data_IF_355334942296
#
_entry.id   IF_355334942296
#
_cell.length_a   1.000
_cell.length_b   1.000
_cell.length_c   1.000
_cell.angle_alpha   90.00
_cell.angle_beta   90.00
_cell.angle_gamma   90.00
#
_symmetry.space_group_name_H-M   'P 1'
#
loop_
_entity.id
_entity.type
_entity.pdbx_description
1 polymer ?
#
# COMPACT_ATOMS: atom_id res chain seq x y z
N UNK A 1 -3.66 17.26 -18.29
CA UNK A 1 -4.22 16.06 -17.88
C UNK A 1 -5.00 15.59 -19.26
N UNK A 2 -4.55 14.12 -20.20
CA UNK A 2 -5.18 14.20 -21.27
C UNK A 2 -5.21 12.27 -20.97
N UNK A 3 -6.26 12.11 -21.71
CA UNK A 3 -7.01 10.82 -21.34
C UNK A 3 -7.41 10.56 -23.21
N UNK A 4 -6.88 9.52 -23.30
CA UNK A 4 -6.96 9.32 -25.10
C UNK A 4 -7.49 8.10 -25.45
N UNK A 5 -8.51 7.32 -26.17
CA UNK A 5 -9.26 6.42 -25.98
C UNK A 5 -9.79 5.50 -25.62
N UNK A 6 -9.97 5.46 -24.14
CA UNK A 6 -9.84 5.36 -22.73
C UNK A 6 -11.12 4.02 -22.71
N UNK A 7 -10.54 2.82 -22.74
CA UNK A 7 -12.06 1.88 -22.23
C UNK A 7 -11.17 1.06 -20.83
N UNK A 8 -12.40 1.14 -19.92
CA UNK A 8 -12.59 0.75 -18.64
C UNK A 8 -13.17 -0.25 -18.49
N UNK A 9 -12.71 -2.16 -17.79
CA UNK A 9 -14.01 -2.90 -17.73
C UNK A 9 -13.67 -3.15 -16.11
N UNK A 10 -15.21 -2.95 -15.38
CA UNK A 10 -15.65 -3.88 -14.19
C UNK A 10 -15.67 -5.49 -14.45
N UNK A 11 -15.29 -6.40 -14.25
CA UNK A 11 -15.62 -7.58 -14.03
C UNK A 11 -15.99 -8.13 -15.73
N UNK A 12 -17.25 -8.55 -16.49
CA UNK A 12 -17.64 -8.64 -17.56
C UNK A 12 -18.52 -7.24 -18.07
N UNK A 13 -18.48 -6.23 -17.21
CA UNK A 13 -19.26 -5.24 -17.92
C UNK A 13 -18.00 -3.72 -18.44
N UNK A 14 -17.93 -3.64 -19.19
CA UNK A 14 -17.42 -2.42 -20.28
C UNK A 14 -17.82 -1.09 -19.54
N UNK A 15 -17.69 -0.14 -18.28
CA UNK A 15 -18.18 0.83 -17.77
C UNK A 15 -17.73 2.28 -18.65
N UNK A 16 -16.59 2.06 -19.57
CA UNK A 16 -16.15 3.25 -20.16
C UNK A 16 -15.93 2.74 -21.90
N UNK A 17 -16.22 3.70 -22.57
CA UNK A 17 -15.66 3.44 -23.94
C UNK A 17 -15.41 4.09 -24.58
N UNK A 18 -13.93 4.04 -25.32
CA UNK A 18 -13.55 4.85 -25.99
C UNK A 18 -13.56 6.79 -25.87
N UNK A 19 -13.20 6.75 -24.51
CA UNK A 19 -13.40 7.80 -23.78
C UNK A 19 -11.58 8.28 -24.16
N UNK A 20 -12.32 10.24 -24.99
CA UNK A 20 -11.27 10.62 -24.92
C UNK A 20 -11.58 12.04 -23.90
N UNK A 21 -10.71 12.31 -22.74
CA UNK A 21 -11.04 13.29 -22.07
C UNK A 21 -9.89 14.53 -21.34
N UNK A 22 -10.33 16.11 -21.40
CA UNK A 22 -8.62 16.93 -21.29
C UNK A 22 -9.27 17.83 -20.14
N UNK A 23 -8.16 17.80 -18.90
CA UNK A 23 -8.26 18.68 -17.97
C UNK A 23 -7.13 19.45 -18.88
N UNK A 24 -7.66 21.14 -18.83
CA UNK A 24 -6.81 21.63 -18.53
C UNK A 24 -6.43 23.17 -17.29
N UNK A 25 -5.09 23.50 -17.61
CA UNK A 25 -4.96 24.43 -16.28
C UNK A 25 -5.80 25.16 -15.98
N UNK A 26 -5.85 25.72 -14.66
CA UNK A 26 -6.69 26.39 -14.33
C UNK A 26 -8.31 26.36 -14.27
N UNK A 27 -8.55 25.25 -14.55
CA UNK A 27 -10.16 24.63 -14.99
C UNK A 27 -10.68 23.45 -13.91
N UNK A 28 -12.34 24.12 -13.56
CA UNK A 28 -12.83 22.84 -12.45
C UNK A 28 -13.64 22.15 -13.69
N UNK A 29 -13.80 20.87 -13.24
CA UNK A 29 -14.43 20.12 -14.37
C UNK A 29 -15.01 19.46 -13.51
N UNK A 30 -16.70 19.48 -13.74
CA UNK A 30 -17.43 18.50 -12.40
C UNK A 30 -17.85 17.22 -13.47
N UNK A 31 -17.89 16.42 -13.26
CA UNK A 31 -18.50 15.09 -13.68
C UNK A 31 -19.73 14.65 -12.66
N UNK A 32 -21.08 14.79 -13.70
CA UNK A 32 -22.14 14.20 -13.20
C UNK A 32 -22.51 13.10 -14.32
N UNK A 33 -23.86 12.47 -13.20
CA UNK A 33 -24.53 11.30 -13.91
C UNK A 33 -25.06 9.99 -13.02
N UNK A 34 -25.53 9.31 -13.47
CA UNK A 34 -26.59 8.40 -12.15
C UNK A 34 -25.46 7.72 -11.40
N UNK A 35 -25.67 6.85 -10.21
CA UNK A 35 -24.73 5.95 -9.58
C UNK A 35 -24.98 4.88 -10.40
N UNK A 36 -23.29 4.72 -10.63
CA UNK A 36 -22.83 3.75 -11.65
C UNK A 36 -22.98 4.00 -12.97
N UNK A 37 -22.42 5.31 -13.55
CA UNK A 37 -22.75 5.30 -14.55
C UNK A 37 -21.44 5.60 -15.17
N UNK A 38 -20.03 5.39 -14.30
CA UNK A 38 -18.86 5.76 -14.26
C UNK A 38 -17.88 6.74 -13.59
N UNK A 39 -18.61 7.38 -13.12
CA UNK A 39 -17.66 8.59 -12.90
C UNK A 39 -16.36 8.19 -11.93
N UNK A 40 -16.42 7.28 -10.80
CA UNK A 40 -15.58 6.83 -10.03
C UNK A 40 -14.20 6.20 -10.72
N UNK A 41 -14.86 5.43 -11.66
CA UNK A 41 -14.13 4.47 -12.88
C UNK A 41 -13.61 5.87 -13.39
N UNK A 42 -13.54 7.01 -14.00
CA UNK A 42 -12.77 7.99 -14.57
C UNK A 42 -11.72 8.50 -13.43
N UNK A 43 -12.13 8.93 -13.00
CA UNK A 43 -11.40 9.45 -11.65
C UNK A 43 -10.03 8.49 -11.27
N UNK A 44 -10.52 7.65 -11.19
CA UNK A 44 -9.56 6.48 -10.58
C UNK A 44 -8.80 5.93 -11.96
N UNK A 45 -9.23 5.91 -12.94
CA UNK A 45 -8.59 5.14 -14.22
C UNK A 45 -7.19 6.15 -14.40
N UNK A 46 -7.80 7.98 -14.12
CA UNK A 46 -6.92 9.24 -14.42
C UNK A 46 -5.91 8.85 -13.64
N UNK A 47 -6.22 8.43 -12.37
CA UNK A 47 -5.63 8.40 -11.10
C UNK A 47 -3.98 7.39 -11.35
N UNK A 48 -4.58 6.47 -12.28
CA UNK A 48 -3.62 5.62 -12.87
C UNK A 48 -3.90 4.15 -11.61
N UNK A 49 -5.03 4.12 -10.99
CA UNK A 49 -5.38 3.29 -10.05
C UNK A 49 -5.80 1.76 -10.86
N UNK A 50 -6.67 2.17 -11.59
CA UNK A 50 -7.26 0.88 -12.47
C UNK A 50 -6.93 0.85 -13.95
N UNK A 51 -6.54 -0.71 -14.08
CA UNK A 51 -5.81 -0.80 -15.09
C UNK A 51 -6.75 -0.67 -16.57
N UNK A 52 -6.45 0.19 -17.76
CA UNK A 52 -7.24 0.69 -19.19
C UNK A 52 -7.37 -1.06 -20.06
N UNK A 53 -8.47 -1.36 -20.98
CA UNK A 53 -8.14 -2.43 -21.77
C UNK A 53 -8.25 -1.69 -23.06
N UNK A 54 -8.17 -0.48 -23.30
CA UNK A 54 -7.74 0.05 -24.13
C UNK A 54 -7.28 1.46 -23.81
N UNK A 55 -6.34 2.58 -24.83
CA UNK A 55 -5.89 3.99 -24.81
C UNK A 55 -4.88 4.51 -23.61
N UNK A 56 -4.69 5.47 -23.28
CA UNK A 56 -3.74 5.87 -21.93
C UNK A 56 -4.12 6.98 -21.66
N UNK A 57 -3.73 7.33 -20.32
CA UNK A 57 -3.53 8.42 -19.22
C UNK A 57 -2.03 9.09 -19.52
N UNK A 58 -2.42 9.98 -19.58
CA UNK A 58 -0.67 11.41 -19.69
C UNK A 58 -0.67 12.47 -18.75
N UNK A 59 0.02 12.75 -18.34
CA UNK A 59 0.07 13.65 -17.08
C UNK A 59 1.28 14.66 -18.13
N UNK A 60 1.11 16.08 -17.22
CA UNK A 60 1.75 16.87 -17.73
C UNK A 60 2.84 17.65 -16.57
N UNK A 61 4.11 17.42 -16.83
CA UNK A 61 4.50 17.68 -15.14
C UNK A 61 5.63 19.18 -15.80
N UNK A 62 5.29 19.90 -15.67
CA UNK A 62 6.37 21.26 -15.89
C UNK A 62 6.22 20.87 -17.61
N UNK A 63 7.08 21.04 -18.61
CA UNK A 63 7.43 20.36 -19.71
C UNK A 63 7.38 19.24 -20.14
N UNK A 64 7.37 18.14 -19.11
CA UNK A 64 7.24 16.47 -19.31
C UNK A 64 6.09 16.12 -19.77
N UNK A 65 6.12 15.37 -20.43
CA UNK A 65 4.66 14.19 -20.78
C UNK A 65 5.02 13.05 -20.47
N UNK A 66 4.04 12.61 -18.72
CA UNK A 66 4.63 11.25 -18.28
C UNK A 66 2.99 10.59 -18.26
N UNK A 67 3.46 9.38 -19.25
CA UNK A 67 2.53 8.45 -19.50
C UNK A 67 2.02 7.96 -17.76
N UNK A 68 1.08 8.38 -17.24
CA UNK A 68 0.68 7.50 -16.36
C UNK A 68 0.49 5.79 -15.78
N UNK A 69 -0.51 5.62 -16.53
CA UNK A 69 -0.77 4.17 -17.33
C UNK A 69 -1.54 4.33 -18.79
N UNK A 70 -1.08 2.90 -19.44
CA UNK A 70 -1.50 2.69 -20.21
C UNK A 70 -2.04 1.10 -20.54
N UNK A 71 -2.91 0.86 -21.67
CA UNK A 71 -3.42 -0.30 -22.11
C UNK A 71 -2.41 -1.29 -22.50
N UNK A 72 -1.11 -1.33 -22.79
CA UNK A 72 0.05 -1.64 -22.43
C UNK A 72 0.71 -2.45 -21.77
N UNK A 73 0.42 -2.02 -20.58
CA UNK A 73 0.82 -2.55 -19.26
C UNK A 73 1.53 -1.64 -18.52
N UNK A 74 2.38 -0.57 -19.41
CA UNK A 74 2.75 0.77 -18.68
C UNK A 74 2.18 1.46 -17.71
N UNK A 75 3.07 1.31 -16.78
CA UNK A 75 2.72 2.04 -15.43
C UNK A 75 4.10 3.30 -14.73
N UNK A 76 4.49 4.28 -15.06
CA UNK A 76 5.43 5.30 -14.49
C UNK A 76 4.68 5.41 -12.83
N UNK A 77 5.58 6.36 -12.31
CA UNK A 77 5.04 7.12 -11.43
C UNK A 77 4.34 8.11 -11.52
N UNK A 78 3.22 8.83 -10.52
CA UNK A 78 2.71 9.81 -11.17
C UNK A 78 3.21 11.06 -11.02
N UNK A 79 3.06 12.00 -11.37
CA UNK A 79 3.31 13.46 -11.06
C UNK A 79 2.72 13.40 -9.71
N UNK A 80 3.17 14.21 -8.57
CA UNK A 80 2.28 15.23 -6.98
C UNK A 80 0.48 14.79 -7.51
N UNK A 81 0.14 14.57 -6.78
CA UNK A 81 -1.43 15.67 -6.72
C UNK A 81 -2.21 15.47 -5.69
N UNK A 82 -3.34 16.32 -6.15
CA UNK A 82 -4.27 16.18 -5.02
C UNK A 82 -5.51 14.82 -5.27
N UNK A 83 -5.72 14.27 -3.91
CA UNK A 83 -6.35 12.95 -4.37
C UNK A 83 -7.52 12.75 -3.38
N UNK A 84 -8.66 12.49 -3.39
CA UNK A 84 -9.71 11.94 -2.54
C UNK A 84 -10.90 11.27 -3.29
N UNK A 85 -10.53 9.83 -2.66
CA UNK A 85 -11.48 8.56 -2.71
C UNK A 85 -12.80 8.99 -2.24
N UNK A 86 -13.98 8.00 -2.78
CA UNK A 86 -14.91 8.05 -2.39
C UNK A 86 -15.51 7.51 -0.82
N UNK A 87 -14.39 6.38 -0.60
CA UNK A 87 -14.36 6.02 0.58
C UNK A 87 -13.29 6.31 1.66
N UNK A 88 -12.65 7.68 1.54
CA UNK A 88 -11.58 8.70 2.27
C UNK A 88 -10.49 8.00 1.72
N UNK A 89 -9.89 7.16 1.89
CA UNK A 89 -8.59 6.45 1.18
C UNK A 89 -7.72 6.45 2.46
N UNK A 90 -8.30 6.40 3.89
CA UNK A 90 -6.85 6.38 4.77
C UNK A 90 -7.62 5.37 5.58
N UNK A 91 -6.25 5.03 6.18
CA UNK A 91 -6.70 4.09 7.73
C UNK A 91 -6.62 4.98 8.90
N UNK A 92 -7.75 4.07 9.88
CA UNK A 92 -8.16 4.38 10.83
C UNK A 92 -7.50 4.65 11.90
N UNK A 93 -6.06 4.06 12.22
CA UNK A 93 -5.09 3.85 13.60
C UNK A 93 -4.23 5.65 12.57
N UNK A 94 -4.35 6.04 11.80
CA UNK A 94 -3.61 7.09 11.51
C UNK A 94 -4.45 8.28 12.03
N UNK A 95 -3.41 9.66 12.85
CA UNK A 95 -4.24 10.74 13.53
C UNK A 95 -4.32 11.77 12.37
N UNK A 96 -5.16 12.64 12.42
CA UNK A 96 -5.71 14.06 11.37
C UNK A 96 -4.48 14.34 11.12
N UNK A 97 -3.82 15.18 11.67
CA UNK A 97 -2.75 16.21 11.69
C UNK A 97 -1.24 14.56 10.86
N UNK A 98 -1.27 13.83 11.39
CA UNK A 98 -0.23 12.72 10.89
C UNK A 98 -0.59 12.38 8.91
N UNK A 99 -2.21 11.94 8.90
CA UNK A 99 -2.70 12.17 7.34
C UNK A 99 -2.19 13.12 6.41
N UNK A 100 -2.81 14.20 7.26
CA UNK A 100 -2.60 15.66 6.16
C UNK A 100 -1.26 16.05 5.88
N UNK A 101 -0.29 15.60 6.94
CA UNK A 101 1.17 15.98 7.14
C UNK A 101 1.39 14.27 5.70
N UNK A 102 1.32 13.77 5.61
CA UNK A 102 1.42 12.24 5.01
C UNK A 102 1.12 13.11 3.49
N UNK A 103 -0.26 13.25 3.25
CA UNK A 103 -0.59 13.65 1.97
C UNK A 103 0.44 14.91 1.00
N UNK A 104 0.98 15.77 2.20
CA UNK A 104 1.69 17.00 1.55
C UNK A 104 2.86 16.38 1.41
N UNK A 105 3.60 15.53 2.31
CA UNK A 105 5.36 14.88 2.01
C UNK A 105 5.32 14.11 1.01
N UNK A 106 3.66 13.45 0.91
CA UNK A 106 4.42 12.34 -0.32
C UNK A 106 3.98 13.15 -2.10
N UNK A 107 3.48 14.56 -2.04
CA UNK A 107 2.64 15.49 -2.89
C UNK A 107 4.33 15.98 -3.07
N UNK A 108 5.61 16.11 -2.42
CA UNK A 108 6.62 16.71 -2.30
C UNK A 108 6.47 18.65 -1.61
N UNK A 109 5.83 18.78 -0.69
CA UNK A 109 5.07 19.24 -0.02
C UNK A 109 5.80 19.68 1.05
N UNK A 110 6.44 21.09 1.62
CA UNK A 110 7.43 21.42 2.82
C UNK A 110 6.62 21.18 4.33
N UNK A 111 6.61 20.41 5.49
CA UNK A 111 6.07 20.39 6.48
C UNK A 111 6.28 21.93 7.18
N UNK A 112 5.04 22.61 7.17
CA UNK A 112 5.03 23.94 7.56
C UNK A 112 4.03 23.84 8.76
N UNK A 113 4.40 23.43 9.87
CA UNK A 113 3.26 23.37 11.13
C UNK A 113 2.41 24.30 10.94
N UNK A 114 2.23 25.64 10.70
CA UNK A 114 1.53 26.87 10.70
C UNK A 114 0.54 27.08 9.54
N UNK A 115 0.64 26.57 8.54
CA UNK A 115 -0.12 26.28 7.61
C UNK A 115 -0.73 24.91 8.00
N UNK A 116 -0.49 23.79 8.45
CA UNK A 116 -1.50 22.64 8.87
C UNK A 116 -2.03 22.74 9.69
N UNK A 117 -1.81 23.84 10.83
CA UNK A 117 -2.91 24.12 11.99
C UNK A 117 -3.64 25.32 11.51
N UNK A 118 -3.45 26.21 10.47
CA UNK A 118 -4.33 27.43 9.83
C UNK A 118 -5.03 26.43 9.02
N UNK A 119 -4.66 25.00 8.14
CA UNK A 119 -6.14 24.52 7.25
C UNK A 119 -6.77 23.55 8.37
N UNK A 120 -6.11 22.94 9.10
CA UNK A 120 -6.76 22.19 10.19
C UNK A 120 -8.04 22.54 10.93
N UNK A 121 -7.19 24.30 11.19
CA UNK A 121 -8.35 25.11 11.87
C UNK A 121 -9.86 25.51 11.37
N UNK A 122 -8.97 25.90 9.63
CA UNK A 122 -10.50 26.20 8.71
C UNK A 122 -11.35 25.69 7.84
N UNK A 123 -10.96 24.14 8.29
CA UNK A 123 -11.91 23.18 7.92
C UNK A 123 -12.25 22.25 9.31
N UNK A 124 -12.43 23.01 10.65
CA UNK A 124 -12.58 22.80 12.42
C UNK A 124 -12.53 20.94 12.51
N UNK A 125 -10.83 21.39 12.15
CA UNK A 125 -9.93 19.41 12.88
C UNK A 125 -9.33 19.61 13.40
N UNK A 126 -8.83 21.66 14.45
CA UNK A 126 -7.62 21.20 14.79
C UNK A 126 -7.70 21.02 16.45
N UNK A 127 -8.93 21.00 16.49
CA UNK A 127 -9.40 20.51 18.11
C UNK A 127 -9.49 19.14 18.00
N UNK A 128 -9.58 18.42 17.23
CA UNK A 128 -9.12 16.95 16.85
C UNK A 128 -7.62 16.68 16.24
N UNK A 129 -7.06 17.14 15.86
CA UNK A 129 -5.41 17.13 15.00
C UNK A 129 -4.54 15.58 15.63
N UNK A 130 -4.81 15.56 16.88
CA UNK A 130 -3.98 14.28 17.25
C UNK A 130 -5.70 13.12 17.75
N UNK A 131 -6.07 12.68 17.32
CA UNK A 131 -7.31 11.71 17.47
C UNK A 131 -7.21 11.12 16.13
N UNK A 132 -6.90 9.63 16.17
CA UNK A 132 -7.34 8.54 15.25
C UNK A 132 -8.38 9.28 14.36
N UNK A 133 -8.59 8.59 13.19
CA UNK A 133 -9.41 9.21 11.96
C UNK A 133 -10.78 8.08 12.28
N UNK A 134 -10.29 6.70 13.17
CA UNK A 134 -11.68 5.83 13.58
C UNK A 134 -12.35 6.48 14.43
N UNK A 135 -11.77 7.91 15.14
CA UNK A 135 -12.97 8.32 16.21
C UNK A 135 -13.17 9.43 15.99
N UNK A 136 -13.40 9.71 14.51
CA UNK A 136 -13.87 10.49 13.64
C UNK A 136 -15.36 10.12 13.56
N UNK A 137 -16.47 11.36 13.60
CA UNK A 137 -17.63 11.04 12.66
C UNK A 137 -17.31 11.24 10.98
N UNK A 138 -18.54 10.65 10.49
CA UNK A 138 -18.29 10.11 8.74
C UNK A 138 -18.32 11.55 7.92
N UNK A 139 -18.64 12.54 8.69
CA UNK A 139 -18.36 14.28 8.16
C UNK A 139 -17.18 14.73 8.25
N UNK A 140 -16.52 14.37 9.71
CA UNK A 140 -15.21 14.72 10.44
C UNK A 140 -14.41 14.13 9.30
N UNK A 141 -14.38 12.77 9.22
CA UNK A 141 -13.48 11.63 8.27
C UNK A 141 -13.17 12.61 6.55
N UNK A 142 -14.71 12.92 6.01
CA UNK A 142 -15.02 13.14 4.99
C UNK A 142 -13.76 14.77 4.67
N UNK A 143 -14.15 15.78 5.57
CA UNK A 143 -13.60 16.92 5.63
C UNK A 143 -11.73 16.98 5.96
N UNK A 144 -11.52 15.82 6.61
CA UNK A 144 -10.25 15.58 6.68
C UNK A 144 -9.14 14.86 5.02
N UNK A 145 -10.62 13.86 4.70
CA UNK A 145 -10.25 13.50 3.37
C UNK A 145 -10.14 14.45 2.29
N UNK A 146 -11.17 15.41 2.19
CA UNK A 146 -11.49 16.62 1.07
C UNK A 146 -9.83 17.33 1.44
N UNK A 147 -9.60 18.03 2.51
CA UNK A 147 -8.42 17.99 2.68
C UNK A 147 -7.43 17.94 2.65
N UNK A 148 -7.18 16.56 2.53
CA UNK A 148 -6.21 15.70 1.99
C UNK A 148 -5.50 15.92 0.43
N UNK A 149 -7.16 15.98 -0.16
CA UNK A 149 -6.96 15.74 -1.76
C UNK A 149 -6.46 17.22 -2.10
N UNK A 150 -6.96 18.36 -1.39
CA UNK A 150 -6.96 19.79 -1.90
C UNK A 150 -5.54 20.48 -1.12
N UNK A 151 -5.16 20.32 -0.08
CA UNK A 151 -4.10 20.65 0.72
C UNK A 151 -2.70 20.74 -0.46
N UNK A 152 -2.34 19.63 -0.91
CA UNK A 152 -0.98 19.51 -1.98
C UNK A 152 -1.25 20.62 -2.83
N UNK A 153 -2.22 20.82 -3.65
CA UNK A 153 -2.22 21.91 -4.85
C UNK A 153 -2.11 22.98 -3.81
N UNK A 154 -2.70 23.77 -2.49
CA UNK A 154 -3.61 24.82 -2.02
C UNK A 154 -2.01 25.30 -1.84
N UNK A 155 -1.03 24.48 -1.24
CA UNK A 155 0.42 24.62 -0.92
C UNK A 155 1.47 24.67 -1.99
N UNK A 156 0.74 24.48 -3.43
CA UNK A 156 1.76 24.59 -4.60
C UNK A 156 2.20 25.84 -5.38
N UNK A 157 2.89 26.39 -5.68
CA UNK A 157 3.08 27.29 -6.85
C UNK A 157 2.72 26.94 -8.03
N UNK A 158 3.59 25.42 -8.44
CA UNK A 158 3.20 25.34 -9.91
C UNK A 158 1.77 24.39 -9.95
N UNK A 159 1.21 24.33 -11.31
CA UNK A 159 -0.28 23.85 -11.36
C UNK A 159 -0.19 22.31 -10.98
N UNK A 160 -1.18 21.83 -10.74
CA UNK A 160 -1.25 20.37 -9.81
C UNK A 160 -2.92 19.77 -10.80
N UNK A 161 -3.00 18.46 -10.99
CA UNK A 161 -4.17 17.81 -11.12
C UNK A 161 -4.89 17.40 -9.65
N UNK A 162 -6.13 17.40 -9.43
CA UNK A 162 -6.41 17.84 -8.35
C UNK A 162 -8.13 16.48 -8.70
N UNK A 163 -8.03 14.94 -7.97
CA UNK A 163 -9.11 14.35 -8.31
C UNK A 163 -10.28 13.93 -7.38
N UNK A 164 -11.26 14.28 -7.00
CA UNK A 164 -12.23 14.67 -5.82
C UNK A 164 -13.29 13.63 -6.19
N UNK A 165 -13.64 12.21 -5.68
CA UNK A 165 -14.61 11.80 -5.52
C UNK A 165 -15.59 11.47 -4.69
N UNK A 166 -17.00 11.97 -5.08
CA UNK A 166 -17.71 12.55 -4.25
C UNK A 166 -17.35 14.00 -3.01
N UNK A 167 -16.37 14.55 -3.03
CA UNK A 167 -15.97 15.50 -2.10
C UNK A 167 -17.17 16.59 -1.00
N UNK A 168 -18.57 16.83 -1.51
CA UNK A 168 -19.49 17.23 -0.80
C UNK A 168 -20.09 16.54 0.14
N UNK A 169 -20.14 14.86 0.10
CA UNK A 169 -20.92 14.00 0.78
C UNK A 169 -20.53 14.09 1.89
N UNK A 170 -21.59 14.52 3.21
CA UNK A 170 -21.42 14.43 4.40
C UNK A 170 -20.83 15.77 5.22
N UNK A 171 -20.72 16.56 4.16
CA UNK A 171 -20.50 18.12 4.25
C UNK A 171 -21.61 18.91 4.77
N UNK A 172 -21.79 19.73 5.98
CA UNK A 172 -22.14 20.61 6.13
C UNK A 172 -23.10 21.85 5.24
N UNK A 173 -23.72 22.78 5.20
CA UNK A 173 -23.71 23.97 4.36
C UNK A 173 -22.36 24.91 4.68
N UNK A 174 -21.80 24.91 5.61
CA UNK A 174 -20.29 25.79 6.06
C UNK A 174 -19.59 24.95 5.01
N UNK A 175 -19.38 23.40 5.06
CA UNK A 175 -18.38 22.73 4.79
C UNK A 175 -18.11 23.12 2.80
N UNK A 176 -19.73 23.15 2.24
CA UNK A 176 -19.74 22.93 1.01
C UNK A 176 -19.16 24.02 0.42
N UNK A 177 -19.65 25.59 1.18
CA UNK A 177 -19.35 26.87 0.81
C UNK A 177 -17.45 27.24 0.97
N UNK A 178 -17.01 26.31 2.01
CA UNK A 178 -15.64 26.31 2.15
C UNK A 178 -15.23 25.53 0.82
N UNK A 179 -15.75 23.95 0.80
CA UNK A 179 -15.41 23.53 -0.39
C UNK A 179 -15.37 24.55 -1.95
N UNK A 180 -16.13 25.09 -1.99
CA UNK A 180 -16.34 25.72 -3.49
C UNK A 180 -15.61 26.81 -3.34
N UNK A 181 -15.22 27.54 -2.78
CA UNK A 181 -14.30 28.78 -2.44
C UNK A 181 -12.75 28.13 -2.59
N UNK A 182 -12.67 26.93 -1.96
CA UNK A 182 -11.24 26.66 -2.38
C UNK A 182 -10.95 26.20 -3.77
N UNK A 183 -11.84 25.12 -4.59
CA UNK A 183 -12.07 24.95 -5.65
C UNK A 183 -12.16 26.27 -6.76
N UNK A 184 -12.70 26.94 -6.68
CA UNK A 184 -12.44 28.46 -7.11
C UNK A 184 -10.81 29.06 -7.21
N UNK A 185 -10.43 28.90 -6.01
CA UNK A 185 -9.25 29.50 -5.74
C UNK A 185 -8.36 28.67 -6.29
N UNK A 186 -8.47 27.45 -6.03
CA UNK A 186 -6.85 26.75 -6.89
C UNK A 186 -7.36 26.25 -8.88
N UNK A 187 -8.63 26.43 -8.90
CA UNK A 187 -8.96 26.90 -10.29
C UNK A 187 -8.22 28.74 -11.19
N UNK A 188 -8.00 29.58 -9.77
CA UNK A 188 -7.35 30.63 -9.95
C UNK A 188 -5.62 30.93 -9.84
N UNK A 189 -5.51 29.91 -8.61
CA UNK A 189 -4.00 29.83 -9.01
C UNK A 189 -3.83 28.64 -10.16
N UNK A 190 -4.09 28.36 -11.36
CA UNK A 190 -3.88 27.68 -12.20
C UNK A 190 -4.02 26.38 -12.18
N UNK A 191 -4.07 25.33 -10.64
CA UNK A 191 -4.51 23.89 -10.57
C UNK A 191 -5.79 23.86 -11.48
N UNK A 192 -5.81 22.21 -12.09
CA UNK A 192 -6.77 21.36 -12.98
C UNK A 192 -7.56 20.39 -11.63
N UNK A 193 -8.64 21.05 -11.47
CA UNK A 193 -9.67 19.85 -10.83
C UNK A 193 -10.59 19.15 -11.50
N UNK A 194 -10.66 17.88 -10.98
CA UNK A 194 -11.73 17.13 -12.02
C UNK A 194 -12.56 16.19 -10.41
N UNK A 195 -13.93 16.59 -10.26
CA UNK A 195 -14.68 16.50 -9.54
C UNK A 195 -16.20 15.55 -9.59
N UNK A 196 -16.28 14.59 -9.27
CA UNK A 196 -17.29 13.68 -9.59
C UNK A 196 -18.16 13.95 -8.01
N UNK A 197 -19.89 14.63 -8.54
CA UNK A 197 -20.59 14.92 -7.37
C UNK A 197 -22.17 14.75 -7.98
N UNK A 198 -22.75 14.97 -7.27
CA UNK A 198 -24.55 15.04 -7.49
C UNK A 198 -25.09 16.20 -6.66
N UNK A 199 -24.12 17.04 -5.97
CA UNK A 199 -24.56 18.13 -5.31
C UNK A 199 -24.79 19.18 -6.71
N UNK A 200 -25.75 19.85 -6.96
CA UNK A 200 -25.57 20.38 -7.99
C UNK A 200 -25.35 22.17 -7.45
N UNK A 201 -25.39 22.30 -6.14
CA UNK A 201 -24.49 23.26 -5.56
C UNK A 201 -22.87 23.06 -5.47
N UNK A 202 -22.46 22.27 -5.45
CA UNK A 202 -20.93 22.89 -5.76
C UNK A 202 -20.40 22.16 -7.58
N UNK A 203 -21.25 21.43 -7.98
CA UNK A 203 -21.21 21.22 -9.77
C UNK A 203 -21.26 22.68 -10.54
N UNK A 204 -22.20 23.72 -9.76
CA UNK A 204 -22.05 25.28 -10.27
C UNK A 204 -20.74 25.88 -10.24
N UNK A 205 -19.97 24.89 -9.33
CA UNK A 205 -18.43 25.79 -9.66
C UNK A 205 -17.69 25.39 -10.66
N UNK A 206 -17.70 24.44 -11.44
CA UNK A 206 -16.92 23.88 -12.29
C UNK A 206 -17.62 25.01 -13.81
N UNK A 207 -16.01 24.47 -14.43
CA UNK A 207 -15.99 25.84 -15.80
C UNK A 207 -16.36 24.78 -16.98
N UNK A 208 -16.43 23.53 -16.69
CA UNK A 208 -16.81 22.40 -17.49
C UNK A 208 -18.18 21.22 -17.09
N UNK A 209 -18.69 21.29 -17.28
CA UNK A 209 -19.57 20.29 -16.80
C UNK A 209 -19.28 18.64 -17.70
N UNK A 210 -19.18 17.56 -17.46
CA UNK A 210 -19.22 16.04 -18.28
C UNK A 210 -20.28 15.57 -17.55
N UNK A 211 -20.81 14.97 -18.42
CA UNK A 211 -22.12 13.86 -18.16
C UNK A 211 -21.52 12.92 -18.33
N UNK A 212 -21.10 11.46 -17.57
CA UNK A 212 -21.07 10.24 -18.02
C UNK A 212 -22.22 9.71 -17.80
N UNK A 213 -22.35 8.46 -19.05
CA UNK A 213 -23.56 7.93 -19.37
C UNK A 213 -23.02 6.88 -20.41
N UNK A 214 -23.96 5.99 -20.05
CA UNK A 214 -24.03 5.01 -20.95
C UNK A 214 -22.42 4.29 -21.65
N UNK A 215 -21.62 4.46 -20.85
CA UNK A 215 -19.38 4.40 -21.60
C UNK A 215 -19.38 5.94 -22.09
N UNK A 216 -19.99 6.52 -22.27
CA UNK A 216 -19.73 7.87 -23.45
C UNK A 216 -19.73 9.11 -22.52
N UNK A 217 -18.99 9.92 -22.92
CA UNK A 217 -18.59 11.35 -21.96
C UNK A 217 -19.56 12.67 -23.40
N UNK A 218 -20.08 13.34 -22.41
CA UNK A 218 -21.17 14.20 -22.57
C UNK A 218 -20.77 15.78 -22.28
N UNK A 219 -19.90 16.46 -23.29
CA UNK A 219 -19.20 18.03 -22.33
C UNK A 219 -20.07 18.59 -22.69
N UNK A 220 -20.66 19.90 -21.27
CA UNK A 220 -21.23 21.24 -21.78
C UNK A 220 -20.32 22.43 -20.73
N UNK A 221 -20.91 23.53 -21.06
CA UNK A 221 -20.26 24.48 -20.67
C UNK A 221 -20.74 24.32 -18.99
N UNK A 222 -20.23 24.91 -18.04
CA UNK A 222 -20.43 24.75 -16.52
C UNK A 222 -20.83 26.35 -16.03
N UNK A 223 -21.22 26.98 -14.95
CA UNK A 223 -22.03 28.02 -15.19
C UNK A 223 -21.10 28.95 -14.49
N UNK A 224 -19.50 28.28 -13.53
CA UNK A 224 -18.21 29.13 -13.01
C UNK A 224 -18.86 29.93 -11.89
N UNK A 225 -19.37 29.09 -11.21
CA UNK A 225 -19.93 29.90 -9.61
C UNK A 225 -19.41 30.10 -8.39
N UNK A 226 -18.96 30.90 -7.85
CA UNK A 226 -18.46 30.82 -6.20
C UNK A 226 -17.56 31.88 -6.14
N UNK A 227 -17.41 31.92 -4.92
CA UNK A 227 -16.50 32.96 -4.51
C UNK A 227 -14.97 32.58 -3.84
N UNK A 228 -14.05 32.60 -4.64
CA UNK A 228 -12.08 32.20 -4.35
C UNK A 228 -12.13 32.36 -2.69
N UNK A 229 -12.11 31.12 -2.23
CA UNK A 229 -11.62 31.59 -0.58
C UNK A 229 -9.73 32.27 -0.47
N UNK A 230 -9.15 32.38 0.50
CA UNK A 230 -8.27 32.83 0.87
C UNK A 230 -7.41 31.23 0.78
N UNK A 231 -6.12 30.94 -0.21
CA UNK A 231 -5.21 29.60 -0.10
C UNK A 231 -4.60 30.08 1.09
N UNK A 232 -3.72 29.47 1.52
CA UNK A 232 -2.34 28.99 2.39
C UNK A 232 -1.25 29.88 1.40
N UNK A 233 -0.22 30.57 1.59
CA UNK A 233 0.91 30.67 0.96
C UNK A 233 1.45 29.40 0.43
N UNK A 234 2.23 29.56 -0.27
CA UNK A 234 2.78 28.26 -1.14
C UNK A 234 4.21 27.64 -0.22
N UNK A 235 4.22 26.81 -0.29
CA UNK A 235 5.44 26.17 0.35
C UNK A 235 6.55 25.20 0.11
N UNK A 236 8.01 25.68 0.28
CA UNK A 236 8.70 25.19 -0.27
C UNK A 236 8.90 23.71 -1.14
N UNK A 237 9.12 23.66 -1.98
CA UNK A 237 9.08 22.28 -2.81
C UNK A 237 9.94 21.72 -1.89
N UNK A 238 9.70 20.35 -1.55
CA UNK A 238 10.74 19.44 -1.12
C UNK A 238 10.90 18.44 -2.15
N UNK A 239 11.88 17.73 -2.43
CA UNK A 239 11.87 16.00 -2.97
C UNK A 239 10.66 15.22 -2.48
N UNK A 240 10.03 14.83 -3.35
CA UNK A 240 8.86 13.62 -3.06
C UNK A 240 9.86 12.34 -2.51
N UNK A 241 8.95 11.74 -0.87
CA UNK A 241 9.70 10.71 -0.78
C UNK A 241 8.43 9.61 -0.85
N UNK A 242 7.92 8.81 -1.47
CA UNK A 242 6.89 7.91 -1.37
C UNK A 242 6.96 7.04 -1.07
N UNK A 243 7.94 6.14 -1.27
CA UNK A 243 8.48 4.86 -0.54
C UNK A 243 9.01 4.54 0.76
N UNK A 244 9.44 6.05 1.49
CA UNK A 244 10.36 6.55 2.37
C UNK A 244 8.98 6.78 3.80
N UNK A 245 8.10 7.33 2.70
CA UNK A 245 6.94 7.98 3.61
C UNK A 245 5.99 6.77 3.88
N UNK A 246 6.09 5.60 2.79
CA UNK A 246 4.94 4.64 3.52
C UNK A 246 5.46 3.35 4.32
N UNK A 247 7.35 3.90 4.18
CA UNK A 247 7.63 2.89 5.40
C UNK A 247 7.62 3.14 6.66
N UNK A 248 7.99 4.45 7.06
CA UNK A 248 7.51 5.31 8.13
C UNK A 248 6.11 5.27 8.56
N UNK A 249 4.98 5.36 7.63
CA UNK A 249 3.67 5.04 7.84
C UNK A 249 3.47 3.21 8.32
N UNK A 250 3.58 2.78 8.25
CA UNK A 250 4.01 1.15 8.24
C UNK A 250 4.24 1.19 9.83
N UNK A 251 5.91 1.41 9.71
CA UNK A 251 6.09 1.62 10.96
C UNK A 251 5.67 2.33 12.56
N UNK A 252 4.80 3.72 12.18
CA UNK A 252 4.00 4.10 13.12
C UNK A 252 2.95 3.46 13.25
N UNK A 253 1.88 2.52 12.50
CA UNK A 253 0.84 1.67 12.54
C UNK A 253 1.40 0.66 13.62
N UNK A 254 2.40 -0.13 13.27
CA UNK A 254 3.17 -1.10 13.75
C UNK A 254 3.18 -1.01 15.38
N UNK A 255 4.36 0.10 16.05
CA UNK A 255 4.38 0.91 16.87
C UNK A 255 3.27 1.40 18.03
N UNK A 256 2.10 1.40 17.02
CA UNK A 256 0.97 2.11 17.79
C UNK A 256 -0.20 0.77 18.29
N UNK A 257 -0.17 0.10 17.27
CA UNK A 257 -1.00 -1.18 17.47
C UNK A 257 -0.15 -2.16 16.87
N UNK A 258 0.43 -3.03 17.62
CA UNK A 258 1.81 -4.17 17.38
C UNK A 258 0.62 -5.34 16.99
N UNK A 259 -0.12 -4.81 15.67
CA UNK A 259 -0.70 -6.35 15.43
C UNK A 259 -0.31 -7.86 14.67
N UNK A 260 0.64 -7.28 13.72
CA UNK A 260 1.53 -7.77 12.88
C UNK A 260 2.11 -8.73 13.89
N UNK A 261 3.20 -8.07 15.13
CA UNK A 261 3.85 -8.59 15.39
C UNK A 261 3.14 -9.69 16.62
N UNK A 262 1.99 -9.17 16.87
CA UNK A 262 1.46 -10.15 17.91
C UNK A 262 0.59 -11.42 16.88
N UNK A 263 -0.16 -11.14 15.86
CA UNK A 263 -0.44 -12.17 15.29
C UNK A 263 0.66 -13.21 15.01
N UNK A 264 1.87 -12.78 14.33
CA UNK A 264 3.12 -13.90 14.13
C UNK A 264 3.33 -14.67 15.39
N UNK A 265 3.69 -13.87 16.20
CA UNK A 265 4.35 -14.39 17.52
C UNK A 265 3.86 -15.75 17.86
N UNK A 266 1.78 -15.17 18.62
CA UNK A 266 1.51 -16.14 19.08
C UNK A 266 1.83 -17.34 18.10
N UNK A 267 1.30 -17.66 17.23
CA UNK A 267 1.34 -19.07 16.71
C UNK A 267 2.93 -19.84 16.49
N UNK A 268 3.52 -18.84 16.17
CA UNK A 268 5.13 -19.20 16.49
C UNK A 268 5.84 -19.57 17.79
N UNK A 269 5.06 -19.20 18.79
CA UNK A 269 5.29 -19.70 20.47
C UNK A 269 4.58 -21.03 20.32
N UNK A 270 3.61 -20.82 20.35
CA UNK A 270 2.71 -22.40 20.48
C UNK A 270 3.41 -23.28 19.20
N UNK A 271 3.82 -23.21 18.03
CA UNK A 271 4.84 -24.03 17.57
C UNK A 271 6.18 -24.58 18.58
N UNK A 272 6.50 -23.61 18.66
CA UNK A 272 7.71 -23.60 19.49
C UNK A 272 7.47 -24.93 20.84
N UNK A 273 6.59 -24.99 21.94
CA UNK A 273 5.94 -25.64 22.24
C UNK A 273 5.82 -26.73 22.34
N UNK A 274 4.66 -26.94 21.01
CA UNK A 274 4.47 -28.44 20.53
C UNK A 274 5.95 -28.60 20.05
N UNK A 275 6.81 -28.21 19.29
CA UNK A 275 8.10 -28.91 18.90
C UNK A 275 8.76 -29.32 20.33
N UNK A 276 9.12 -28.75 21.95
CA UNK A 276 9.55 -28.88 22.76
C UNK A 276 8.73 -30.32 23.25
N UNK A 277 7.89 -30.52 23.16
CA UNK A 277 6.17 -31.59 23.67
C UNK A 277 6.72 -32.58 22.97
N UNK A 278 6.74 -32.87 21.66
CA UNK A 278 7.27 -34.19 20.59
C UNK A 278 9.17 -34.35 20.97
N UNK A 279 10.00 -33.51 20.84
CA UNK A 279 11.11 -34.07 21.59
C UNK A 279 11.25 -34.31 22.54
N UNK A 280 10.19 -34.41 23.75
CA UNK A 280 10.38 -35.03 25.08
C UNK A 280 9.80 -36.33 24.89
N UNK A 281 8.95 -36.84 23.74
CA UNK A 281 8.16 -37.96 23.67
C UNK A 281 8.83 -39.20 22.40
N UNK A 282 10.19 -38.38 22.08
CA UNK A 282 10.98 -39.46 21.11
C UNK A 282 12.15 -39.71 21.12
N UNK A 283 12.78 -40.61 21.63
CA UNK A 283 14.19 -40.92 21.90
C UNK A 283 15.14 -40.81 20.64
N UNK A 284 16.01 -39.26 21.34
CA UNK A 284 16.83 -38.23 20.28
C UNK A 284 17.83 -39.67 19.18
N UNK A 285 18.27 -40.74 20.12
CA UNK A 285 19.02 -41.87 19.28
C UNK A 285 18.52 -42.31 17.71
N UNK A 286 17.24 -42.18 18.04
CA UNK A 286 16.61 -42.30 16.41
C UNK A 286 16.56 -41.41 15.87
N UNK A 287 16.27 -39.88 16.42
CA UNK A 287 15.57 -39.19 15.34
C UNK A 287 16.05 -38.61 14.59
N UNK A 288 17.30 -38.05 14.28
CA UNK A 288 18.08 -37.74 13.21
C UNK A 288 18.53 -36.36 13.42
N UNK A 289 19.72 -35.51 12.99
CA UNK A 289 19.38 -34.05 12.88
C UNK A 289 18.62 -33.40 12.00
N UNK A 290 17.91 -33.79 11.32
CA UNK A 290 17.28 -33.68 9.98
C UNK A 290 16.12 -33.29 10.91
N UNK A 291 15.44 -33.94 11.60
CA UNK A 291 13.96 -33.53 12.66
C UNK A 291 14.29 -32.75 13.36
N UNK A 292 15.26 -32.31 14.17
CA UNK A 292 15.70 -31.11 15.34
C UNK A 292 15.89 -30.14 14.66
N UNK A 293 17.00 -30.03 13.36
CA UNK A 293 16.40 -29.17 12.66
C UNK A 293 15.44 -28.03 11.77
N UNK A 294 14.35 -29.21 11.78
CA UNK A 294 13.14 -29.02 11.14
C UNK A 294 12.33 -27.95 11.90
N UNK A 295 12.34 -28.94 13.66
CA UNK A 295 11.83 -28.53 14.80
C UNK A 295 12.15 -27.22 15.19
N UNK A 296 13.73 -27.03 15.26
CA UNK A 296 14.22 -25.94 15.40
C UNK A 296 14.02 -24.49 14.51
N UNK A 297 13.42 -24.60 13.05
CA UNK A 297 12.94 -23.67 11.97
C UNK A 297 11.96 -23.30 12.24
N UNK A 298 10.83 -24.23 12.51
CA UNK A 298 9.69 -24.52 12.44
C UNK A 298 8.87 -23.13 12.89
N UNK A 299 8.89 -22.74 14.53
CA UNK A 299 8.73 -21.29 15.08
C UNK A 299 9.03 -20.30 13.86
N UNK A 300 9.96 -20.10 13.19
CA UNK A 300 10.28 -19.16 12.65
C UNK A 300 9.82 -19.23 11.54
N UNK A 301 9.23 -20.43 10.76
CA UNK A 301 8.41 -20.62 9.66
C UNK A 301 7.38 -20.26 9.50
N UNK A 302 6.60 -20.39 10.86
CA UNK A 302 5.12 -19.74 11.15
C UNK A 302 4.94 -18.55 11.03
N UNK A 303 5.88 -17.64 11.22
CA UNK A 303 6.05 -16.32 11.59
C UNK A 303 6.01 -15.27 10.01
N UNK A 304 6.55 -16.43 9.12
CA UNK A 304 7.22 -15.70 7.63
C UNK A 304 5.85 -16.46 6.75
N UNK A 305 5.32 -17.59 7.16
CA UNK A 305 3.97 -17.94 6.65
C UNK A 305 2.59 -16.82 6.78
N UNK A 306 2.31 -16.67 8.39
CA UNK A 306 1.49 -15.97 8.81
C UNK A 306 1.17 -14.78 7.49
N UNK A 307 -0.27 -14.46 7.19
CA UNK A 307 -0.28 -13.45 6.84
C UNK A 307 -0.30 -11.81 7.31
N UNK A 308 0.10 -11.24 6.60
CA UNK A 308 0.95 -9.53 7.52
C UNK A 308 -0.50 -9.02 7.69
N UNK A 309 -0.83 -7.93 8.71
CA UNK A 309 -1.47 -7.36 9.47
C UNK A 309 -1.77 -5.95 8.00
N UNK A 310 -0.66 -5.97 7.84
CA UNK A 310 -0.71 -4.45 6.58
C UNK A 310 -1.77 -4.93 5.57
N UNK A 311 -2.15 -6.26 5.08
CA UNK A 311 -2.90 -6.40 4.25
C UNK A 311 -4.56 -5.76 4.55
N UNK A 312 -5.21 -5.43 5.61
CA UNK A 312 -6.10 -5.32 6.31
C UNK A 312 -5.94 -4.04 6.60
N UNK A 313 -4.86 -3.49 6.96
CA UNK A 313 -4.57 -2.02 6.93
C UNK A 313 -4.99 -1.28 5.44
N UNK A 314 -4.19 -1.85 4.64
CA UNK A 314 -4.21 -1.42 3.07
C UNK A 314 -5.83 -1.68 2.72
N UNK A 315 -6.67 -2.52 3.04
CA UNK A 315 -8.07 -2.65 2.76
C UNK A 315 -9.07 -2.13 3.13
N UNK A 316 -8.46 -1.08 4.70
CA UNK A 316 -9.40 -0.32 5.37
C UNK A 316 -9.78 1.17 4.53
N UNK A 317 -10.67 1.32 3.94
CA UNK A 317 -11.59 2.33 3.51
C UNK A 317 -10.58 2.93 1.90
N UNK A 318 -10.52 1.99 1.23
CA UNK A 318 -9.69 2.13 0.24
C UNK A 318 -7.96 2.74 0.49
N UNK A 319 -7.48 2.73 1.65
CA UNK A 319 -5.95 2.80 1.63
C UNK A 319 -5.64 2.91 0.58
N UNK A 320 -5.08 0.75 0.82
CA UNK A 320 -4.17 0.41 -0.26
C UNK A 320 -4.45 1.40 -1.37
N UNK A 321 -5.51 1.66 -2.22
CA UNK A 321 -5.85 1.99 -2.77
C UNK A 321 -4.93 4.27 -3.44
N UNK A 322 -5.10 4.39 -2.73
CA UNK A 322 -4.62 5.82 -2.07
C UNK A 322 -3.40 5.64 -2.53
N UNK A 323 -2.31 4.52 -1.73
CA UNK A 323 -1.04 4.88 -1.65
C UNK A 323 -0.47 4.03 -3.25
N UNK A 324 -1.67 3.15 -3.54
CA UNK A 324 -1.27 2.89 -5.08
C UNK A 324 -1.03 3.97 -6.13
N UNK A 325 -1.96 4.52 -6.01
CA UNK A 325 -2.19 5.67 -6.53
C UNK A 325 -0.97 7.11 -6.60
N UNK A 326 -0.42 7.07 -5.71
CA UNK A 326 0.56 7.86 -5.22
C UNK A 326 1.87 7.35 -5.37
N UNK A 327 2.18 6.23 -5.68
CA UNK A 327 3.32 5.30 -5.25
C UNK A 327 3.45 4.96 -7.03
N UNK A 328 2.52 4.27 -7.59
CA UNK A 328 2.47 3.81 -8.84
C UNK A 328 2.76 2.42 -9.09
N UNK A 329 3.92 2.07 -9.71
CA UNK A 329 4.57 1.16 -9.80
C UNK A 329 5.03 -0.07 -8.77
N UNK A 330 5.54 1.01 -8.38
CA UNK A 330 6.27 0.69 -6.86
C UNK A 330 5.50 -0.06 -5.46
N UNK A 331 4.03 0.63 -5.16
CA UNK A 331 4.08 0.14 -4.49
C UNK A 331 3.63 -1.31 -3.76
N UNK A 332 3.20 -1.91 -4.92
CA UNK A 332 3.15 -3.79 -4.52
C UNK A 332 4.79 -4.28 -4.16
N UNK A 333 5.50 -3.92 -4.56
CA UNK A 333 7.06 -4.47 -4.20
C UNK A 333 7.05 -4.01 -2.69
N UNK A 334 6.94 -2.37 -2.36
CA UNK A 334 6.81 -2.26 -1.61
C UNK A 334 6.45 -2.55 -0.07
N UNK A 335 5.06 -2.77 -0.67
CA UNK A 335 4.33 -3.30 0.22
C UNK A 335 4.68 -5.20 0.95
N UNK A 336 5.33 -5.31 -0.11
CA UNK A 336 5.66 -7.09 0.46
C UNK A 336 7.02 -7.25 0.72
N UNK A 337 7.19 -5.87 1.01
CA UNK A 337 9.05 -5.85 1.60
C UNK A 337 8.38 -5.42 3.48
N UNK A 338 8.04 -4.59 3.46
CA UNK A 338 7.08 -3.99 4.33
C UNK A 338 6.38 -4.86 5.56
N UNK A 339 5.42 -5.34 4.60
CA UNK A 339 5.01 -6.88 5.20
C UNK A 339 5.44 -7.81 5.73
N UNK A 340 6.38 -8.22 5.40
CA UNK A 340 7.75 -9.22 5.37
C UNK A 340 8.01 -9.43 7.16
N UNK A 341 8.29 -10.54 7.73
CA UNK A 341 8.50 -11.00 8.97
C UNK A 341 10.07 -10.67 9.10
N UNK A 342 10.26 -9.61 8.76
CA UNK A 342 11.95 -9.53 8.83
C UNK A 342 12.98 -9.68 10.65
N UNK A 343 12.06 -9.00 12.13
CA UNK A 343 12.40 -9.26 12.93
C UNK A 343 12.55 -10.22 13.67
N UNK A 344 11.70 -10.97 13.77
CA UNK A 344 11.13 -12.32 14.40
C UNK A 344 11.99 -13.81 13.81
N UNK A 345 12.15 -13.57 12.53
CA UNK A 345 12.93 -15.27 12.85
C UNK A 345 14.25 -15.96 13.35
N UNK A 346 14.94 -14.79 13.16
CA UNK A 346 16.32 -14.35 13.69
C UNK A 346 16.06 -15.11 15.23
N UNK A 347 15.32 -13.82 16.40
CA UNK A 347 15.46 -14.36 17.75
C UNK A 347 14.86 -15.45 17.76
N UNK A 348 13.61 -16.09 16.92
CA UNK A 348 12.76 -17.23 17.34
C UNK A 348 13.98 -18.83 17.16
N UNK A 349 14.81 -18.26 15.55
CA UNK A 349 15.50 -19.32 15.62
C UNK A 349 16.34 -20.20 16.65
N UNK A 350 16.80 -18.59 17.49
CA UNK A 350 17.91 -18.49 18.18
C UNK A 350 17.35 -19.54 19.46
N UNK A 351 15.99 -18.78 19.81
CA UNK A 351 15.17 -19.09 21.44
C UNK A 351 15.11 -20.78 20.60
N UNK A 352 14.03 -20.99 19.54
CA UNK A 352 14.19 -22.76 19.04
C UNK A 352 15.20 -23.43 19.93
N UNK A 353 16.50 -23.35 18.92
CA UNK A 353 17.83 -23.85 19.54
C UNK A 353 17.80 -24.06 21.06
N UNK A 354 17.98 -22.63 22.05
CA UNK A 354 18.08 -22.62 23.24
C UNK A 354 17.24 -23.76 23.68
N UNK A 355 15.96 -23.93 23.74
CA UNK A 355 14.45 -24.41 24.01
C UNK A 355 15.10 -26.16 23.59
N UNK A 356 14.87 -26.32 22.40
CA UNK A 356 15.15 -27.46 21.81
C UNK A 356 16.29 -28.89 21.62
N UNK A 357 17.64 -28.06 21.77
CA UNK A 357 18.77 -28.57 21.76
C UNK A 357 19.42 -29.35 22.67
N UNK A 358 19.13 -28.42 23.93
CA UNK A 358 19.25 -29.08 25.28
C UNK A 358 20.83 -28.93 25.79
N UNK A 359 21.24 -29.02 26.81
CA UNK A 359 22.83 -28.89 26.96
C UNK A 359 23.47 -30.35 26.50
N UNK A 360 24.01 -30.42 25.39
CA UNK A 360 25.03 -31.29 24.72
C UNK A 360 26.48 -30.58 24.26
N UNK A 361 27.31 -31.41 23.87
CA UNK A 361 28.89 -31.49 23.77
C UNK A 361 29.11 -29.85 23.55
N UNK A 362 29.60 -29.24 24.62
CA UNK A 362 29.54 -27.70 24.88
C UNK A 362 30.49 -27.30 23.40
N UNK A 363 31.45 -27.73 22.67
CA UNK A 363 31.72 -27.48 21.03
C UNK A 363 31.07 -27.38 20.40
N UNK A 364 29.99 -28.56 19.66
CA UNK A 364 29.06 -28.70 18.84
C UNK A 364 28.18 -27.49 19.06
N UNK A 365 28.12 -27.28 20.14
CA UNK A 365 26.85 -26.41 20.51
C UNK A 365 27.15 -24.67 19.72
N UNK A 366 28.75 -24.55 20.52
CA UNK A 366 29.13 -23.25 20.36
C UNK A 366 29.69 -22.85 18.58
N UNK A 367 29.49 -24.20 17.73
CA UNK A 367 29.49 -24.27 16.37
C UNK A 367 28.33 -23.33 15.56
N UNK A 368 27.18 -24.32 16.07
CA UNK A 368 25.89 -24.28 15.45
C UNK A 368 25.46 -23.18 15.88
N UNK A 369 25.47 -22.52 17.13
CA UNK A 369 24.61 -21.27 17.54
C UNK A 369 25.85 -19.75 16.62
N UNK A 370 26.70 -19.98 16.25
CA UNK A 370 28.06 -19.17 15.26
C UNK A 370 27.04 -19.28 14.13
N UNK A 371 26.41 -19.89 13.32
CA UNK A 371 25.78 -20.56 11.91
C UNK A 371 24.53 -20.21 11.92
N UNK A 372 23.45 -20.39 13.11
CA UNK A 372 22.04 -20.35 12.83
C UNK A 372 21.44 -18.94 12.63
N UNK A 373 22.36 -17.78 12.03
CA UNK A 373 22.15 -16.59 11.84
C UNK A 373 21.99 -16.65 9.86
N UNK A 374 22.30 -17.35 9.21
CA UNK A 374 22.58 -18.04 8.29
C UNK A 374 21.37 -18.45 7.49
N UNK A 375 20.71 -19.61 8.31
CA UNK A 375 19.08 -19.94 7.75
C UNK A 375 18.16 -18.67 8.15
N UNK A 376 18.50 -18.39 9.24
CA UNK A 376 17.33 -17.34 10.00
C UNK A 376 17.53 -15.83 8.69
N UNK A 377 18.77 -15.27 8.60
CA UNK A 377 18.36 -14.28 7.50
C UNK A 377 17.68 -15.16 6.25
N UNK A 378 17.70 -16.31 5.55
CA UNK A 378 17.54 -16.78 4.31
C UNK A 378 16.32 -16.77 4.80
N UNK A 379 15.16 -16.72 5.86
CA UNK A 379 13.77 -16.87 6.10
C UNK A 379 13.20 -15.58 5.91
N UNK A 380 14.14 -14.23 6.14
CA UNK A 380 13.20 -12.93 5.33
C UNK A 380 13.00 -13.11 4.09
N UNK A 381 13.77 -13.71 2.64
CA UNK A 381 13.69 -13.89 1.57
C UNK A 381 12.25 -14.61 1.28
N UNK A 382 11.92 -15.59 2.31
CA UNK A 382 10.92 -16.60 2.04
C UNK A 382 9.72 -15.55 2.93
N UNK A 383 10.22 -14.89 3.78
CA UNK A 383 8.97 -13.79 4.49
C UNK A 383 8.43 -12.89 3.56
N UNK A 384 9.72 -12.46 2.61
CA UNK A 384 9.24 -11.63 1.32
C UNK A 384 8.24 -11.94 0.85
N UNK A 385 8.53 -13.55 -0.50
CA UNK A 385 8.13 -14.52 -0.92
C UNK A 385 6.01 -14.49 -0.48
N UNK A 386 6.61 -15.00 1.22
CA UNK A 386 5.20 -15.00 1.13
C UNK A 386 4.19 -13.90 1.35
N UNK A 387 4.66 -12.66 2.12
CA UNK A 387 4.06 -11.42 2.18
C UNK A 387 3.23 -11.16 0.36
N UNK A 388 4.37 -11.31 -0.17
CA UNK A 388 3.79 -11.13 -2.37
C UNK A 388 3.28 -12.07 -2.22
N UNK A 389 3.20 -13.58 -1.84
CA UNK A 389 1.49 -14.04 -2.09
C UNK A 389 0.19 -13.64 -1.37
N UNK A 390 0.56 -13.49 -0.55
CA UNK A 390 -0.92 -12.96 0.59
C UNK A 390 -1.03 -11.75 -0.11
N UNK A 391 -0.66 -10.82 -0.68
CA UNK A 391 -0.85 -9.68 -1.45
C UNK A 391 -1.56 -9.68 -2.54
N UNK A 392 -0.88 -11.09 -3.60
CA UNK A 392 -1.90 -10.96 -5.33
C UNK A 392 -2.81 -11.75 -4.48
N UNK A 393 -3.29 -12.50 -4.09
CA UNK A 393 -4.40 -12.83 -3.72
C UNK A 393 -5.04 -12.10 -2.58
N UNK A 394 -5.18 -11.18 -1.99
CA UNK A 394 -6.10 -10.25 -1.09
C UNK A 394 -6.19 -9.23 -2.86
N UNK A 395 -5.56 -9.01 -3.95
CA UNK A 395 -6.14 -8.56 -5.06
C UNK A 395 -7.00 -9.52 -5.90
N UNK A 396 -7.14 -10.74 -6.05
CA UNK A 396 -8.54 -11.32 -6.15
C UNK A 396 -9.47 -10.76 -5.96
N UNK A 397 -10.75 -10.92 -7.45
CA UNK A 397 -11.90 -10.39 -7.30
C UNK A 397 -12.84 -11.28 -6.60
N UNK A 398 -12.27 -12.70 -6.01
CA UNK A 398 -12.79 -13.36 -5.07
C UNK A 398 -11.82 -13.70 -3.99
N UNK A 399 -12.05 -13.03 -3.28
CA UNK A 399 -10.66 -13.56 -1.84
C UNK A 399 -11.55 -14.55 -1.39
N UNK A 400 -11.65 -15.37 -1.28
CA UNK A 400 -11.69 -17.27 -0.86
C UNK A 400 -10.47 -17.19 -0.58
N UNK A 401 -10.83 -17.08 0.75
CA UNK A 401 -9.39 -17.31 1.30
C UNK A 401 -8.44 -19.23 0.85
N UNK A 402 -9.05 -20.09 0.46
CA UNK A 402 -8.72 -21.35 -0.15
C UNK A 402 -7.23 -21.23 -1.09
N UNK A 403 -7.60 -20.51 -2.02
CA UNK A 403 -6.38 -19.74 -2.97
C UNK A 403 -5.42 -19.59 -2.15
N UNK A 404 -5.14 -18.29 -1.41
CA UNK A 404 -3.85 -18.30 -0.58
C UNK A 404 -3.15 -19.39 0.03
N UNK A 405 -3.65 -20.28 0.79
CA UNK A 405 -3.38 -21.05 1.28
C UNK A 405 -2.62 -22.37 0.54
N UNK A 406 -2.57 -22.55 -0.88
CA UNK A 406 -2.43 -24.03 -1.78
C UNK A 406 -1.34 -22.92 -2.15
N UNK A 407 -1.13 -21.32 -2.56
CA UNK A 407 -0.05 -20.80 -3.25
C UNK A 407 0.79 -21.10 -2.18
N UNK A 408 1.29 -20.67 -0.76
CA UNK A 408 2.29 -20.84 0.11
C UNK A 408 2.95 -22.18 0.36
N UNK A 409 2.00 -23.27 -0.02
CA UNK A 409 2.76 -24.89 0.11
C UNK A 409 3.89 -24.69 -0.97
N UNK A 410 4.61 -23.88 -2.03
CA UNK A 410 5.75 -23.84 -2.39
C UNK A 410 7.07 -23.26 -1.76
N UNK A 411 6.42 -21.95 -0.86
CA UNK A 411 7.40 -21.98 0.43
C UNK A 411 7.79 -23.00 1.11
N UNK A 412 7.69 -24.60 1.30
CA UNK A 412 7.80 -25.45 1.83
C UNK A 412 9.05 -26.08 1.31
N UNK A 413 9.49 -25.31 -0.04
CA UNK A 413 10.46 -26.37 -0.14
C UNK A 413 12.16 -25.22 0.22
N UNK A 414 11.74 -24.12 0.09
CA UNK A 414 12.62 -23.16 0.84
C UNK A 414 13.11 -23.58 2.22
N UNK A 415 12.03 -24.33 2.65
CA UNK A 415 12.30 -24.42 4.40
C UNK A 415 12.98 -25.86 4.27
N UNK A 416 12.40 -27.03 3.17
CA UNK A 416 13.11 -27.89 3.39
C UNK A 416 14.70 -27.66 3.27
N UNK A 417 14.98 -26.85 2.07
CA UNK A 417 16.31 -26.86 2.17
C UNK A 417 17.18 -25.86 2.67
N UNK A 418 16.70 -25.33 4.21
CA UNK A 418 16.77 -24.63 5.29
C UNK A 418 16.89 -26.22 6.18
N UNK A 419 16.32 -26.69 6.20
CA UNK A 419 16.70 -28.06 7.34
C UNK A 419 17.23 -28.86 6.64
N UNK A 420 18.17 -28.84 5.48
CA UNK A 420 19.27 -29.93 4.97
C UNK A 420 20.15 -28.97 5.36
N UNK A 421 20.36 -27.48 5.35
CA UNK A 421 21.35 -26.71 5.54
C UNK A 421 21.77 -27.18 7.02
N UNK A 422 20.68 -26.86 7.91
CA UNK A 422 20.62 -26.65 9.73
C UNK A 422 21.46 -28.44 9.85
N UNK A 423 20.86 -29.32 9.51
CA UNK A 423 21.36 -30.75 9.89
C UNK A 423 22.82 -30.90 9.64
N UNK A 424 23.07 -30.61 8.39
CA UNK A 424 24.53 -30.99 7.70
C UNK A 424 25.56 -29.77 8.96
N UNK A 425 25.65 -28.69 8.81
CA UNK A 425 25.78 -27.71 10.09
C UNK A 425 25.67 -28.42 11.48
N UNK A 426 24.79 -29.41 11.68
CA UNK A 426 24.84 -30.20 13.32
C UNK A 426 25.46 -31.28 13.03
N UNK A 427 25.65 -32.12 11.85
CA UNK A 427 26.51 -33.30 12.00
C UNK A 427 28.24 -32.91 11.64
N UNK A 428 28.09 -32.15 10.39
CA UNK A 428 29.75 -31.85 10.04
C UNK A 428 29.75 -30.54 10.11
N UNK A 429 29.24 -29.71 10.71
CA UNK A 429 29.75 -28.17 10.58
C UNK A 429 29.68 -27.38 9.40
N UNK A 430 29.95 -26.21 9.15
CA UNK A 430 29.99 -25.39 7.98
C UNK A 430 31.00 -25.58 7.54
N UNK A 431 30.59 -26.11 5.81
CA UNK A 431 31.41 -25.71 5.26
C UNK A 431 31.31 -24.91 3.63
N UNK A 432 32.59 -24.16 2.69
CA UNK A 432 31.48 -23.29 2.22
C UNK A 432 32.64 -24.06 0.21
N UNK A 433 31.86 -25.15 0.58
CA UNK A 433 31.70 -25.74 -0.87
C UNK A 433 30.81 -25.32 -1.44
N UNK A 434 30.79 -25.66 -3.09
CA UNK A 434 30.16 -25.46 -3.74
C UNK A 434 29.05 -26.26 -4.41
N UNK A 435 29.43 -27.60 -3.45
CA UNK A 435 29.07 -29.28 -4.10
C UNK A 435 27.32 -29.09 -3.97
N UNK A 436 26.72 -30.05 -4.43
CA UNK A 436 25.29 -30.40 -3.57
C UNK A 436 25.75 -30.63 -2.54
N UNK A 437 24.89 -30.39 -1.44
CA UNK A 437 24.74 -30.81 -0.25
C UNK A 437 25.78 -30.18 0.96
N UNK A 438 26.04 -29.44 0.07
CA UNK A 438 26.81 -27.68 1.44
C UNK A 438 25.32 -27.44 1.64
N UNK A 439 25.83 -27.04 3.38
CA UNK A 439 24.95 -25.61 3.89
C UNK A 439 24.58 -24.56 2.85
N UNK A 440 25.88 -24.15 2.54
CA UNK A 440 25.78 -22.56 1.99
C UNK A 440 24.79 -22.53 0.68
N UNK A 441 25.17 -23.63 0.22
CA UNK A 441 24.27 -23.96 -1.47
C UNK A 441 23.22 -24.35 -1.52
N UNK A 442 22.70 -25.00 -0.09
CA UNK A 442 20.98 -25.04 0.04
C UNK A 442 20.16 -23.70 0.63
N UNK A 443 21.17 -23.03 1.65
CA UNK A 443 20.81 -21.13 2.07
C UNK A 443 20.81 -20.53 0.70
N UNK A 444 21.61 -20.85 -0.31
CA UNK A 444 21.03 -19.76 -1.70
C UNK A 444 20.04 -20.18 -2.57
N UNK A 445 19.87 -21.75 -2.83
CA UNK A 445 19.18 -22.33 -3.36
C UNK A 445 17.58 -21.76 -2.58
N UNK A 446 17.57 -22.06 -1.10
CA UNK A 446 16.16 -21.37 -0.79
C UNK A 446 16.01 -19.73 -0.69
N UNK A 447 16.81 -19.03 -0.90
CA UNK A 447 16.74 -18.06 -1.41
C UNK A 447 16.41 -17.63 -2.53
N UNK A 448 17.30 -18.03 -3.71
CA UNK A 448 16.47 -17.70 -5.20
C UNK A 448 15.27 -18.20 -5.37
N UNK A 449 15.08 -19.69 -4.26
CA UNK A 449 13.67 -20.28 -5.33
C UNK A 449 12.60 -18.80 -4.43
N UNK A 450 12.84 -18.60 -3.26
CA UNK A 450 11.83 -17.40 -2.53
C UNK A 450 12.12 -16.26 -3.58
N UNK A 451 13.09 -15.55 -4.12
CA UNK A 451 13.10 -14.50 -4.99
C UNK A 451 12.21 -14.87 -6.29
N UNK A 452 12.28 -15.66 -6.62
CA UNK A 452 11.55 -16.66 -7.95
C UNK A 452 10.09 -16.26 -7.73
N UNK A 453 10.00 -16.76 -6.71
CA UNK A 453 8.32 -16.50 -6.36
C UNK A 453 7.88 -15.48 -5.70
N UNK A 454 8.61 -14.61 -5.04
CA UNK A 454 8.56 -12.98 -4.92
C UNK A 454 8.31 -12.40 -6.16
N UNK A 455 9.29 -12.23 -7.12
CA UNK A 455 9.06 -11.93 -8.63
C UNK A 455 7.78 -12.20 -9.48
N UNK A 456 7.41 -13.88 -9.86
CA UNK A 456 6.31 -14.06 -10.39
C UNK A 456 4.95 -13.30 -9.20
N UNK A 457 4.89 -13.40 -7.89
CA UNK A 457 3.77 -12.80 -7.33
C UNK A 457 3.75 -11.47 -7.17
N UNK A 458 4.89 -10.69 -7.38
CA UNK A 458 4.89 -9.15 -7.94
C UNK A 458 4.56 -8.40 -9.48
N UNK A 459 5.01 -9.27 -10.36
CA UNK A 459 5.07 -8.82 -11.46
C UNK A 459 3.96 -9.48 -12.58
N UNK A 460 3.14 -10.81 -11.51
CA UNK A 460 2.18 -10.95 -12.09
C UNK A 460 1.34 -10.08 -12.76
N UNK A 461 0.92 -9.69 -14.06
CA UNK A 461 -0.24 -8.66 -14.23
C UNK A 461 -1.66 -8.12 -13.48
N UNK A 462 -1.83 -7.00 -13.31
CA UNK A 462 -3.13 -7.20 -12.62
C UNK A 462 -4.09 -6.96 -13.91
N UNK A 463 -4.80 -8.75 -13.64
CA UNK A 463 -6.10 -9.34 -14.47
C UNK A 463 -7.10 -9.11 -14.02
#
# INVERSE_FOLDING_TARGET
>A
MHVAGMEVRRGPRTVLRDVDFRLLEGEVVALEGPNGSGKTTLLESCAGILPLTSGSVTWRDGQAEVIVRDSEGRRNEPPPMGLTLQSDGMCGEETVEERLLLSLTVSGRGQNAGAVSQMLSEWGLEHRRADRVSHLSGGQRRRLAVLCGLAPAALSADSMVVLLDEPSEGLDDAGRELLSGWLRALAGAGHGVVLATHDAGIARCADRMVRVGDGHLEESTGPCEGEPSKLPDPSQLAKPSTHVSLVRWAIKMEMRNPVDTTGRATPALVALLLSYTLLQEVDMSHAGSELLAALVLVPAFITVVVSPALIRRLAEADCGRWWSAVIGPGARPTYSIIGASIILPLPLTYLSWIVLAGPSDATSESEVLSWLWLPAVVMIDVAAAAAALHLLVADLRRASAAAASLLLLVLVWPFLQLTDALSVIMTEGMSFGLGMGDPLVSCIMASLISILVWAVAIYLPDA
#
